data_IF_911048469988
#
_entry.id   IF_911048469988
#
_cell.length_a   1.000
_cell.length_b   1.000
_cell.length_c   1.000
_cell.angle_alpha   90.00
_cell.angle_beta   90.00
_cell.angle_gamma   90.00
#
_symmetry.space_group_name_H-M   'P 1'
#
loop_
_entity.id
_entity.type
_entity.pdbx_description
1 polymer ?
#
# COMPACT_ATOMS: atom_id res chain seq x y z
N UNK A 1 -18.13 -0.93 -18.08
CA UNK A 1 -17.38 -0.63 -16.72
C UNK A 1 -16.38 0.31 -17.87
N UNK A 2 -16.00 1.51 -17.18
CA UNK A 2 -15.28 2.38 -17.55
C UNK A 2 -14.01 2.79 -16.92
N UNK A 3 -12.68 2.30 -17.90
CA UNK A 3 -11.38 1.81 -16.94
C UNK A 3 -10.65 3.92 -16.82
N UNK A 4 -11.24 4.58 -16.31
CA UNK A 4 -10.80 5.98 -16.16
C UNK A 4 -11.55 6.21 -14.83
N UNK A 5 -10.90 7.19 -14.07
CA UNK A 5 -11.62 7.52 -12.65
C UNK A 5 -12.91 8.98 -13.49
N UNK A 6 -13.80 9.22 -12.38
CA UNK A 6 -14.88 9.96 -12.46
C UNK A 6 -14.09 11.55 -12.40
N UNK A 7 -14.41 12.78 -12.70
CA UNK A 7 -14.46 14.25 -12.84
C UNK A 7 -14.10 14.02 -10.97
N UNK A 8 -14.86 13.88 -10.37
CA UNK A 8 -14.84 14.00 -8.62
C UNK A 8 -13.50 13.09 -8.50
N UNK A 9 -13.75 12.39 -8.66
CA UNK A 9 -12.43 10.58 -8.50
C UNK A 9 -10.79 11.56 -8.68
N UNK A 10 -10.99 12.03 -9.71
CA UNK A 10 -9.87 13.40 -10.47
C UNK A 10 -9.59 14.46 -9.61
N UNK A 11 -10.47 15.32 -9.03
CA UNK A 11 -10.95 16.34 -8.27
C UNK A 11 -10.26 15.71 -6.70
N UNK A 12 -10.53 14.87 -6.40
CA UNK A 12 -10.10 14.49 -4.79
C UNK A 12 -8.38 14.01 -4.90
N UNK A 13 -8.19 13.35 -5.84
CA UNK A 13 -6.83 12.71 -6.50
C UNK A 13 -6.13 13.73 -6.32
N UNK A 14 -6.37 15.05 -7.33
CA UNK A 14 -5.27 15.64 -7.54
C UNK A 14 -4.84 16.92 -6.24
N UNK A 15 -6.55 17.38 -5.57
CA UNK A 15 -6.27 18.01 -3.93
C UNK A 15 -5.29 16.95 -3.10
N UNK A 16 -5.51 15.96 -3.03
CA UNK A 16 -4.24 14.79 -2.22
C UNK A 16 -2.91 14.68 -3.00
N UNK A 17 -2.91 14.49 -4.15
CA UNK A 17 -1.47 15.37 -4.96
C UNK A 17 -0.77 16.72 -4.62
N UNK A 18 -1.68 17.41 -4.66
CA UNK A 18 -1.11 18.79 -4.64
C UNK A 18 -0.72 18.94 -3.06
N UNK A 19 -1.69 18.37 -2.13
CA UNK A 19 -0.98 18.33 -0.77
C UNK A 19 0.38 17.82 -0.52
N UNK A 20 0.53 16.79 -0.51
CA UNK A 20 1.71 15.37 -0.57
C UNK A 20 2.50 16.32 -1.37
N UNK A 21 2.69 16.95 -2.62
CA UNK A 21 3.80 17.45 -3.37
C UNK A 21 4.31 18.54 -2.09
N UNK A 22 3.48 19.08 -1.53
CA UNK A 22 3.63 20.19 -0.18
C UNK A 22 4.32 19.68 0.71
N UNK A 23 3.65 18.57 1.66
CA UNK A 23 3.87 18.22 2.76
C UNK A 23 4.59 16.70 2.94
N UNK A 24 4.77 16.08 2.00
CA UNK A 24 5.58 14.70 2.27
C UNK A 24 6.82 14.69 1.32
N UNK A 25 7.92 15.88 1.55
CA UNK A 25 8.70 15.91 0.62
C UNK A 25 9.56 14.46 1.01
N UNK A 26 10.79 14.33 0.54
CA UNK A 26 11.84 13.08 0.02
C UNK A 26 12.29 13.86 1.80
N UNK A 27 12.68 14.63 2.38
CA UNK A 27 13.03 15.46 3.91
C UNK A 27 12.38 14.56 4.88
N UNK A 28 10.88 14.55 4.67
CA UNK A 28 9.95 14.38 5.66
C UNK A 28 10.04 12.39 5.80
N UNK A 29 10.24 12.08 4.42
CA UNK A 29 10.19 10.33 4.32
C UNK A 29 11.45 10.18 5.04
N UNK A 30 12.84 10.96 5.00
CA UNK A 30 14.07 10.65 5.67
C UNK A 30 14.12 11.04 7.09
N UNK A 31 12.98 11.51 7.65
CA UNK A 31 12.57 12.18 8.89
C UNK A 31 12.25 11.08 9.69
N UNK A 32 10.89 10.43 9.11
CA UNK A 32 10.22 9.13 9.31
C UNK A 32 11.81 7.98 9.41
N UNK A 33 12.48 7.79 8.73
CA UNK A 33 13.64 6.61 8.60
C UNK A 33 14.25 6.88 9.79
N UNK A 34 14.34 8.24 10.47
CA UNK A 34 15.01 8.16 11.80
C UNK A 34 13.90 8.23 13.07
N UNK A 35 13.11 8.38 12.91
CA UNK A 35 11.74 8.73 13.90
C UNK A 35 11.36 7.17 14.34
N UNK A 36 11.10 6.80 15.59
CA UNK A 36 10.70 5.71 16.57
C UNK A 36 9.14 5.38 15.38
N UNK A 37 8.38 5.95 15.27
CA UNK A 37 7.07 6.07 14.50
C UNK A 37 7.28 7.24 13.34
N UNK A 38 6.50 6.30 12.26
CA UNK A 38 6.35 6.89 10.92
C UNK A 38 4.86 7.88 11.14
N UNK A 39 4.03 7.78 12.36
CA UNK A 39 2.87 8.80 12.46
C UNK A 39 3.59 10.21 12.98
N UNK A 40 3.25 11.43 12.45
CA UNK A 40 3.76 12.62 12.53
C UNK A 40 2.65 13.38 12.41
N UNK A 41 2.86 14.62 12.68
CA UNK A 41 1.30 15.80 13.00
C UNK A 41 0.77 15.65 11.59
N UNK A 42 1.44 15.21 10.89
CA UNK A 42 1.04 14.88 9.17
C UNK A 42 -0.46 14.29 9.23
N UNK A 43 -0.28 13.55 10.09
CA UNK A 43 -1.80 12.87 10.20
C UNK A 43 -2.63 13.43 10.34
N UNK A 44 -2.59 14.53 11.38
CA UNK A 44 -3.60 15.10 11.43
C UNK A 44 -3.98 16.28 10.22
N UNK A 45 -3.12 16.68 9.45
CA UNK A 45 -3.18 17.05 8.04
C UNK A 45 -3.72 16.66 7.25
N UNK A 46 -3.72 15.28 6.50
CA UNK A 46 -4.12 14.34 6.49
C UNK A 46 -5.24 14.35 6.66
N UNK A 47 -5.78 14.02 8.07
CA UNK A 47 -7.21 14.48 8.19
C UNK A 47 -8.07 15.73 7.46
N UNK A 48 -7.73 16.41 7.91
CA UNK A 48 -7.85 18.18 7.92
C UNK A 48 -8.35 18.25 5.83
N UNK A 49 -8.11 17.15 5.06
CA UNK A 49 -8.27 16.84 3.67
C UNK A 49 -9.27 15.66 3.48
N UNK A 50 -9.58 15.09 4.44
CA UNK A 50 -10.10 13.69 4.47
C UNK A 50 -9.44 12.53 4.01
N UNK A 51 -8.44 12.67 4.08
CA UNK A 51 -7.53 11.40 3.47
C UNK A 51 -7.94 10.39 4.53
N UNK A 52 -7.34 10.55 6.15
CA UNK A 52 -7.78 9.61 6.87
C UNK A 52 -9.33 9.03 7.27
N UNK A 53 -10.72 9.80 7.00
CA UNK A 53 -11.53 9.33 7.12
C UNK A 53 -12.42 8.84 5.77
N UNK A 54 -11.46 8.52 3.97
CA UNK A 54 -11.76 8.38 2.71
C UNK A 54 -13.14 7.37 2.93
N UNK A 55 -12.64 5.75 3.67
CA UNK A 55 -13.05 4.54 3.81
C UNK A 55 -14.31 4.94 5.30
N UNK A 56 -13.94 5.60 6.06
CA UNK A 56 -14.69 5.83 7.15
C UNK A 56 -16.05 6.04 6.47
N UNK A 57 -17.58 5.41 7.35
CA UNK A 57 -18.86 6.18 6.94
C UNK A 57 -19.09 7.03 7.30
N UNK A 58 -20.28 7.82 6.25
CA UNK A 58 -20.69 9.29 6.81
C UNK A 58 -21.06 9.40 7.89
N UNK A 59 -22.11 8.64 8.84
CA UNK A 59 -22.30 8.57 10.15
C UNK A 59 -21.63 8.88 11.35
N UNK A 60 -20.46 8.20 10.67
CA UNK A 60 -18.96 8.33 11.96
C UNK A 60 -18.05 9.53 11.45
N UNK A 61 -18.33 10.71 10.81
CA UNK A 61 -17.75 12.04 10.37
C UNK A 61 -16.46 11.47 9.49
N UNK A 62 -17.18 10.26 8.49
CA UNK A 62 -15.88 10.07 7.00
C UNK A 62 -17.25 10.79 6.39
N UNK A 63 -16.22 10.32 4.66
CA UNK A 63 -16.16 10.32 3.43
C UNK A 63 -17.53 9.32 2.85
N UNK A 64 -17.52 8.16 3.46
CA UNK A 64 -17.95 7.02 2.99
C UNK A 64 -17.87 6.70 1.70
N UNK A 65 -16.89 7.05 1.30
CA UNK A 65 -16.08 6.62 -0.25
C UNK A 65 -15.39 5.29 -0.29
N UNK A 66 -15.44 4.70 -1.44
CA UNK A 66 -15.13 3.57 -1.83
C UNK A 66 -13.87 2.78 -2.26
N UNK A 67 -13.72 1.97 -2.30
CA UNK A 67 -12.19 0.92 -2.70
C UNK A 67 -11.74 1.47 -4.28
N UNK A 68 -12.65 2.42 -4.83
CA UNK A 68 -12.03 3.01 -6.09
C UNK A 68 -11.26 4.19 -5.65
N UNK A 69 -12.02 5.30 -4.60
CA UNK A 69 -11.40 6.39 -4.47
C UNK A 69 -10.36 6.19 -3.53
N UNK A 70 -10.17 5.12 -2.80
CA UNK A 70 -9.40 4.88 -1.78
C UNK A 70 -7.78 4.30 -2.86
N UNK A 71 -7.55 3.86 -4.06
CA UNK A 71 -7.17 3.31 -4.50
C UNK A 71 -6.24 4.60 -5.29
N UNK A 72 -7.20 5.25 -5.56
CA UNK A 72 -6.55 6.73 -6.17
C UNK A 72 -6.07 7.50 -5.51
N UNK A 73 -6.23 7.42 -4.34
CA UNK A 73 -5.25 8.16 -3.13
C UNK A 73 -4.12 7.51 -3.12
N UNK A 74 -3.94 6.30 -2.56
CA UNK A 74 -3.20 5.30 -2.57
C UNK A 74 -2.22 5.24 -3.66
N UNK A 75 -2.74 5.68 -4.74
CA UNK A 75 -1.35 6.00 -5.89
C UNK A 75 -0.56 7.65 -5.62
N UNK A 76 -1.43 8.35 -5.19
CA UNK A 76 -0.79 9.74 -4.71
C UNK A 76 -0.02 9.39 -3.32
N UNK A 77 -0.25 8.70 -2.72
CA UNK A 77 0.38 8.42 -1.27
C UNK A 77 1.73 7.13 -1.59
N UNK A 78 1.65 6.69 -2.73
CA UNK A 78 2.85 5.34 -3.41
C UNK A 78 3.84 6.59 -3.72
N UNK A 79 3.25 7.69 -4.79
CA UNK A 79 3.94 8.61 -5.19
C UNK A 79 5.03 9.35 -4.23
N UNK A 80 4.17 10.12 -3.22
CA UNK A 80 5.16 10.60 -2.48
C UNK A 80 5.89 9.64 -1.00
N UNK A 81 5.75 8.17 -1.43
CA UNK A 81 6.04 7.53 -0.59
C UNK A 81 5.71 7.79 0.92
N UNK A 82 4.69 7.95 1.08
CA UNK A 82 4.01 8.93 2.46
C UNK A 82 4.11 7.67 4.15
N UNK A 83 5.03 7.84 4.79
CA UNK A 83 5.61 7.13 6.28
C UNK A 83 4.51 6.54 6.55
N UNK A 84 3.63 7.42 6.69
CA UNK A 84 1.98 7.10 7.82
C UNK A 84 1.44 6.07 7.14
N UNK A 85 0.36 5.50 8.19
CA UNK A 85 0.18 3.92 7.70
C UNK A 85 -1.48 3.63 7.26
N UNK A 86 -1.50 4.79 6.40
CA UNK A 86 -3.11 5.15 6.16
C UNK A 86 -3.70 3.47 5.39
N UNK A 87 -2.90 2.77 4.38
CA UNK A 87 -3.31 1.75 3.99
C UNK A 87 -3.50 0.97 5.08
N UNK A 88 -2.95 0.44 6.11
CA UNK A 88 -3.25 -0.21 7.47
C UNK A 88 -4.71 0.43 8.34
N UNK A 89 -4.36 1.29 8.33
CA UNK A 89 -6.03 2.00 8.68
C UNK A 89 -7.01 2.03 8.31
N UNK A 90 -7.09 2.20 6.51
CA UNK A 90 -8.10 2.19 5.73
C UNK A 90 -8.63 1.11 5.69
N UNK A 91 -7.61 -0.43 5.81
CA UNK A 91 -7.72 -1.79 5.98
C UNK A 91 -8.77 -2.08 7.09
N UNK A 92 -8.29 -1.77 8.64
CA UNK A 92 -8.71 -1.53 9.52
C UNK A 92 -10.12 -0.95 10.21
N UNK A 93 -10.62 0.25 9.48
CA UNK A 93 -11.76 0.60 9.53
C UNK A 93 -12.59 -0.48 8.57
N UNK A 94 -12.61 -1.02 7.75
CA UNK A 94 -13.41 -1.93 7.51
C UNK A 94 -13.84 -2.83 7.88
N UNK A 95 -13.11 -3.26 8.98
CA UNK A 95 -13.24 -4.28 10.17
C UNK A 95 -14.54 -3.93 11.41
N UNK A 96 -13.93 -2.53 11.35
CA UNK A 96 -14.34 -1.82 12.58
C UNK A 96 -15.54 -1.08 12.33
N UNK A 97 -16.09 -0.81 11.24
CA UNK A 97 -17.35 -0.17 10.64
C UNK A 97 -18.64 -2.06 10.70
N UNK A 98 -17.64 -2.57 9.99
CA UNK A 98 -18.76 -3.80 10.11
C UNK A 98 -18.93 -4.51 11.76
N UNK A 99 -17.73 -4.76 12.70
CA UNK A 99 -17.95 -5.43 13.97
C UNK A 99 -18.04 -4.49 14.80
N UNK A 100 -17.83 -3.19 14.68
CA UNK A 100 -17.52 -2.43 16.29
C UNK A 100 -17.84 -1.33 15.62
N UNK A 101 -19.05 -0.52 15.30
CA UNK A 101 -19.28 0.65 14.63
C UNK A 101 -19.50 1.82 15.78
N UNK A 102 -20.28 1.28 17.25
CA UNK A 102 -20.19 1.95 17.84
C UNK A 102 -19.30 2.30 19.09
N UNK A 103 -18.09 1.76 18.69
CA UNK A 103 -17.43 1.88 19.69
C UNK A 103 -16.28 3.17 20.07
N UNK A 104 -16.79 3.87 18.61
CA UNK A 104 -16.39 5.54 18.84
C UNK A 104 -14.94 5.75 17.88
N UNK A 105 -14.04 4.67 17.68
CA UNK A 105 -12.75 4.66 16.81
C UNK A 105 -12.91 5.66 15.44
N UNK A 106 -13.82 4.68 14.74
CA UNK A 106 -14.47 5.48 13.61
C UNK A 106 -13.94 7.26 13.28
N UNK A 107 -14.54 8.13 14.13
CA UNK A 107 -15.10 9.22 14.42
C UNK A 107 -13.22 9.72 14.57
N UNK A 108 -12.86 8.89 15.51
CA UNK A 108 -11.13 8.73 15.91
C UNK A 108 -10.27 8.95 14.78
N UNK A 109 -10.41 7.78 13.95
CA UNK A 109 -9.60 7.89 13.01
C UNK A 109 -9.85 8.92 12.17
N UNK A 110 -11.45 9.17 11.55
CA UNK A 110 -11.83 10.27 10.41
C UNK A 110 -11.35 11.69 10.97
N UNK A 111 -10.94 12.39 12.37
CA UNK A 111 -10.20 13.15 12.96
C UNK A 111 -9.12 13.50 12.50
N UNK A 112 -8.39 12.35 12.48
CA UNK A 112 -6.95 11.64 12.86
C UNK A 112 -6.33 12.21 14.51
N UNK A 113 -7.24 12.18 15.71
CA UNK A 113 -7.35 11.82 16.92
C UNK A 113 -6.45 10.31 16.85
N UNK A 114 -6.96 9.39 16.17
CA UNK A 114 -6.54 8.34 16.31
C UNK A 114 -5.81 7.41 15.11
N UNK A 115 -5.10 6.19 15.13
CA UNK A 115 -4.57 5.52 14.53
C UNK A 115 -4.55 3.94 14.89
N UNK A 116 -4.91 3.28 13.25
CA UNK A 116 -5.30 1.80 13.60
C UNK A 116 -4.24 1.05 12.68
N UNK A 117 -3.82 -0.23 13.51
CA UNK A 117 -3.13 -0.78 13.08
C UNK A 117 -3.87 -2.75 12.47
N UNK A 118 -3.46 -3.49 11.80
CA UNK A 118 -4.18 -4.89 11.27
C UNK A 118 -3.09 -5.67 11.47
N UNK A 119 -3.62 -6.81 12.10
CA UNK A 119 -2.79 -8.04 11.75
C UNK A 119 -3.91 -9.07 11.42
N UNK A 120 -3.50 -9.36 10.10
CA UNK A 120 -4.83 -10.44 9.31
C UNK A 120 -4.09 -11.78 8.90
N UNK A 121 -4.81 -12.94 9.05
CA UNK A 121 -4.22 -14.02 8.82
C UNK A 121 -3.33 -14.45 7.96
N UNK A 122 -2.11 -14.86 8.27
CA UNK A 122 -1.25 -15.26 6.86
C UNK A 122 -0.02 -14.21 7.20
N UNK A 123 -0.33 -12.89 7.57
CA UNK A 123 0.59 -11.86 8.46
C UNK A 123 1.66 -12.23 9.15
N UNK A 124 2.75 -11.60 9.32
CA UNK A 124 4.04 -11.96 10.35
C UNK A 124 3.98 -10.36 11.16
N UNK A 125 3.37 -9.32 10.48
CA UNK A 125 4.10 -8.29 11.29
C UNK A 125 2.70 -7.49 11.24
N UNK A 126 2.55 -6.56 12.09
CA UNK A 126 2.01 -5.47 12.16
C UNK A 126 2.18 -4.19 11.71
N UNK A 127 2.25 -2.93 11.17
CA UNK A 127 2.65 -1.85 11.02
C UNK A 127 2.33 -0.79 11.57
N UNK A 128 3.31 -0.38 12.62
CA UNK A 128 3.51 1.01 13.50
C UNK A 128 2.40 0.48 14.86
N UNK A 129 2.41 -1.11 14.94
CA UNK A 129 1.52 -1.36 16.02
C UNK A 129 1.73 -0.55 17.36
N UNK A 130 3.11 0.06 18.00
CA UNK A 130 3.43 0.32 18.76
C UNK A 130 3.14 2.00 18.80
N UNK A 131 2.82 2.71 18.10
CA UNK A 131 2.27 4.01 18.07
C UNK A 131 0.90 3.86 17.38
N UNK A 132 0.26 2.94 17.43
CA UNK A 132 -1.10 3.19 16.79
C UNK A 132 -2.73 3.29 17.77
N UNK A 133 -3.70 4.01 18.03
CA UNK A 133 -4.44 4.31 19.16
C UNK A 133 -5.14 2.50 19.43
N UNK A 134 -5.22 1.98 18.32
CA UNK A 134 -5.51 0.49 18.32
C UNK A 134 -5.31 -0.75 17.48
N UNK A 135 -5.01 -2.17 17.64
CA UNK A 135 -4.91 -3.03 16.72
C UNK A 135 -6.44 -3.74 16.52
N UNK A 136 -6.46 -4.29 14.99
CA UNK A 136 -7.29 -5.37 14.28
C UNK A 136 -6.43 -6.81 14.32
N UNK A 137 -6.97 -7.59 15.49
CA UNK A 137 -6.38 -8.82 14.75
C UNK A 137 -7.51 -9.61 14.45
N UNK A 138 -7.30 -10.48 12.82
CA UNK A 138 -8.21 -11.35 12.85
C UNK A 138 -7.09 -12.77 12.39
N UNK A 139 -7.68 -13.80 13.26
CA UNK A 139 -7.18 -15.38 13.59
C UNK A 139 -7.71 -16.31 12.44
N UNK A 140 -6.82 -17.43 12.46
CA UNK A 140 -7.01 -18.12 11.92
C UNK A 140 -8.31 -19.14 11.34
N UNK A 141 -8.97 -18.82 12.78
CA UNK A 141 -10.58 -19.40 13.11
C UNK A 141 -11.80 -18.33 12.35
N UNK A 142 -11.56 -17.07 12.06
CA UNK A 142 -11.98 -16.62 11.97
C UNK A 142 -12.70 -15.31 12.92
N UNK A 143 -12.17 -15.02 14.01
CA UNK A 143 -12.43 -14.34 14.98
C UNK A 143 -11.38 -12.94 14.48
N UNK A 144 -12.20 -11.79 15.08
CA UNK A 144 -11.96 -10.68 14.97
C UNK A 144 -11.85 -10.29 16.73
N UNK A 145 -10.56 -9.64 16.76
CA UNK A 145 -10.12 -8.63 17.97
C UNK A 145 -10.05 -7.17 17.91
N UNK A 146 -10.72 -6.57 18.79
CA UNK A 146 -10.22 -5.40 18.88
C UNK A 146 -9.18 -5.14 20.28
N UNK A 147 -8.20 -4.18 20.23
CA UNK A 147 -7.12 -4.82 20.80
C UNK A 147 -6.58 -3.11 21.73
N UNK A 148 -6.26 -2.54 22.81
CA UNK A 148 -4.96 -1.76 22.80
C UNK A 148 -3.52 -2.26 22.80
N UNK A 149 -2.71 -2.00 21.82
CA UNK A 149 -1.33 -1.96 22.00
C UNK A 149 -0.83 -1.87 22.81
N UNK A 150 -1.07 -1.67 24.11
CA UNK A 150 -0.62 -1.51 25.40
C UNK A 150 -0.99 -2.53 26.27
N UNK A 151 -1.82 -3.61 25.89
CA UNK A 151 -2.07 -5.33 26.09
C UNK A 151 -1.15 -6.49 25.49
N UNK A 152 -0.28 -5.68 24.64
CA UNK A 152 -0.08 -6.70 23.78
C UNK A 152 1.51 -6.69 23.91
N UNK A 153 2.00 -8.06 23.83
CA UNK A 153 3.65 -8.21 23.57
C UNK A 153 3.76 -7.68 21.89
N UNK A 154 4.89 -6.21 22.03
CA UNK A 154 5.00 -5.73 20.75
C UNK A 154 6.43 -5.93 20.42
N UNK A 155 7.06 -7.02 19.31
CA UNK A 155 8.49 -6.74 19.17
C UNK A 155 8.55 -6.07 18.04
N UNK A 156 9.88 -5.19 18.06
CA UNK A 156 10.03 -4.32 16.52
C UNK A 156 11.31 -5.03 15.83
N UNK A 157 10.58 -5.33 14.49
CA UNK A 157 11.28 -6.16 13.32
C UNK A 157 12.11 -5.03 12.57
N UNK A 158 13.31 -5.50 11.92
CA UNK A 158 13.66 -4.25 10.54
C UNK A 158 12.74 -4.49 9.17
N UNK A 159 12.99 -3.47 9.12
CA UNK A 159 12.63 -3.26 7.41
C UNK A 159 13.39 -2.76 6.59
N UNK A 160 13.30 -3.09 5.51
CA UNK A 160 13.96 -2.28 3.97
C UNK A 160 13.97 -0.98 4.28
N UNK A 161 12.58 -1.19 3.94
CA UNK A 161 11.97 0.53 4.27
C UNK A 161 11.87 1.13 6.00
N UNK A 162 12.74 1.82 6.21
CA UNK A 162 13.21 2.56 7.59
C UNK A 162 11.85 2.61 8.14
N UNK A 163 10.43 3.36 7.26
CA UNK A 163 9.67 3.99 7.70
C UNK A 163 8.70 3.12 7.76
N UNK A 164 8.18 1.99 7.55
CA UNK A 164 7.74 1.18 7.91
C UNK A 164 7.94 0.40 8.89
N UNK A 165 7.46 0.87 9.99
CA UNK A 165 7.77 0.52 11.33
C UNK A 165 7.31 -1.41 12.01
N UNK A 166 7.62 -2.32 11.92
CA UNK A 166 7.24 -3.74 11.74
C UNK A 166 7.21 -4.26 13.17
N UNK A 167 6.23 -4.84 13.68
CA UNK A 167 5.78 -5.66 14.70
C UNK A 167 5.87 -6.72 14.72
N UNK A 168 6.28 -7.63 15.76
CA UNK A 168 5.30 -8.98 15.48
C UNK A 168 4.54 -8.95 17.31
N UNK A 169 3.50 -9.37 16.82
CA UNK A 169 2.18 -8.92 17.85
C UNK A 169 2.04 -10.40 18.91
N UNK A 170 2.25 -10.09 19.91
CA UNK A 170 1.49 -11.77 20.55
C UNK A 170 0.60 -11.02 21.44
N UNK A 171 -0.48 -11.39 22.11
CA UNK A 171 -1.79 -10.85 22.54
C UNK A 171 -2.65 -12.36 23.04
N UNK A 172 -3.09 -12.18 23.90
CA UNK A 172 -4.04 -13.06 24.68
C UNK A 172 -5.33 -13.13 24.34
N UNK A 173 -5.93 -13.90 23.61
CA UNK A 173 -7.41 -13.65 22.78
C UNK A 173 -8.53 -13.92 24.06
N UNK A 174 -9.04 -12.34 24.71
CA UNK A 174 -10.64 -13.00 25.28
C UNK A 174 -11.79 -12.82 24.69
N UNK A 175 -12.77 -12.74 25.76
CA UNK A 175 -13.82 -12.72 25.38
C UNK A 175 -14.48 -11.08 25.08
N UNK A 176 -13.76 -9.95 26.17
CA UNK A 176 -13.84 -8.82 26.00
C UNK A 176 -13.15 -7.74 24.48
N UNK A 177 -11.67 -8.61 23.86
CA UNK A 177 -11.42 -8.44 22.59
C UNK A 177 -11.95 -8.92 21.77
N UNK A 178 -13.18 -9.77 21.55
CA UNK A 178 -13.59 -10.37 20.68
C UNK A 178 -14.56 -9.56 20.06
N UNK A 179 -14.77 -8.91 18.69
CA UNK A 179 -16.06 -8.41 17.94
C UNK A 179 -16.46 -8.93 17.10
N UNK A 180 -16.22 -10.31 16.73
CA UNK A 180 -16.64 -11.06 15.55
C UNK A 180 -16.12 -12.09 15.86
N UNK A 181 -17.04 -13.55 15.48
CA UNK A 181 -16.48 -14.81 15.27
C UNK A 181 -16.94 -15.29 13.83
N UNK A 182 -16.47 -16.06 12.78
CA UNK A 182 -16.96 -16.84 11.90
C UNK A 182 -16.83 -15.80 10.61
N UNK A 183 -15.98 -15.03 10.79
CA UNK A 183 -15.33 -13.80 9.91
C UNK A 183 -14.80 -13.74 8.91
N UNK A 184 -14.54 -14.89 8.42
CA UNK A 184 -13.88 -14.98 6.99
C UNK A 184 -13.58 -14.55 5.96
N UNK A 185 -15.21 -14.45 5.48
CA UNK A 185 -15.23 -13.67 4.32
C UNK A 185 -14.74 -12.18 4.91
N UNK A 186 -15.33 -11.56 5.71
CA UNK A 186 -14.80 -10.42 6.11
C UNK A 186 -13.10 -9.58 6.20
N UNK A 187 -12.52 -10.67 6.71
CA UNK A 187 -11.05 -10.97 6.58
C UNK A 187 -10.53 -11.22 5.38
N UNK A 188 -10.68 -11.84 4.77
CA UNK A 188 -10.57 -11.75 3.25
C UNK A 188 -10.65 -10.69 2.53
N UNK A 189 -11.91 -10.19 2.80
CA UNK A 189 -12.15 -8.97 1.59
C UNK A 189 -11.14 -7.66 2.09
N UNK A 190 -10.75 -7.90 3.80
CA UNK A 190 -9.99 -6.86 4.21
C UNK A 190 -8.32 -6.85 3.33
N UNK A 191 -7.96 -8.43 3.33
CA UNK A 191 -6.75 -8.64 2.74
C UNK A 191 -6.49 -8.28 1.59
N UNK A 192 -7.70 -8.60 0.52
CA UNK A 192 -8.33 -7.93 -0.77
C UNK A 192 -7.61 -6.37 -0.76
N UNK A 193 -8.26 -5.84 0.39
CA UNK A 193 -8.41 -4.31 0.14
C UNK A 193 -7.18 -4.03 0.19
N UNK A 194 -6.27 -4.30 1.86
CA UNK A 194 -4.31 -4.32 1.63
C UNK A 194 -3.85 -4.44 0.10
N UNK A 195 -4.55 -5.76 -0.33
CA UNK A 195 -3.65 -6.17 -1.31
C UNK A 195 -3.10 -4.96 -2.27
N UNK A 196 -4.99 -4.97 -3.07
CA UNK A 196 -4.90 -3.58 -3.53
C UNK A 196 -4.28 -2.47 -3.56
N UNK A 197 -4.63 -1.44 -2.20
CA UNK A 197 -3.81 -0.78 -1.69
C UNK A 197 -2.21 -1.17 -1.81
N UNK A 198 -1.89 -1.59 -1.65
CA UNK A 198 -0.41 -1.96 -2.21
C UNK A 198 0.10 -1.70 -3.37
N UNK A 199 -1.04 -2.79 -4.38
CA UNK A 199 -0.44 -2.68 -5.34
C UNK A 199 -1.08 -1.22 -6.17
N UNK A 200 -1.90 -0.32 -5.59
CA UNK A 200 -1.93 1.04 -5.97
C UNK A 200 -0.71 2.24 -5.42
N UNK A 201 -0.22 2.01 -4.74
CA UNK A 201 1.12 2.30 -4.02
C UNK A 201 2.19 2.49 -4.92
N UNK A 202 2.58 0.61 -5.41
CA UNK A 202 2.72 0.34 -5.98
C UNK A 202 3.24 1.26 -7.30
N UNK A 203 2.03 1.08 -7.85
CA UNK A 203 1.83 2.07 -9.06
C UNK A 203 2.59 3.71 -8.84
N UNK A 204 1.86 4.12 -8.24
CA UNK A 204 2.88 5.58 -7.75
C UNK A 204 4.22 5.55 -7.58
N UNK A 205 4.57 4.50 -6.70
CA UNK A 205 6.41 4.38 -6.52
C UNK A 205 6.84 4.26 -7.84
N UNK A 206 6.39 3.41 -8.72
CA UNK A 206 7.24 3.11 -9.96
C UNK A 206 7.13 4.69 -10.97
N UNK A 207 6.07 4.98 -10.96
CA UNK A 207 5.93 6.60 -11.67
C UNK A 207 6.38 7.41 -11.10
N UNK A 208 6.87 7.62 -9.67
CA UNK A 208 7.64 8.37 -8.87
C UNK A 208 9.53 8.01 -9.25
N UNK A 209 10.03 6.90 -9.29
CA UNK A 209 11.23 5.98 -9.90
C UNK A 209 11.04 6.62 -11.49
N UNK A 210 10.69 6.25 -12.10
CA UNK A 210 10.44 6.68 -13.47
C UNK A 210 11.15 8.10 -13.60
N UNK A 211 10.35 8.99 -13.23
CA UNK A 211 9.92 10.75 -13.37
C UNK A 211 11.29 10.85 -13.01
N UNK A 212 11.74 10.62 -11.92
CA UNK A 212 13.08 11.16 -11.22
C UNK A 212 14.01 10.37 -12.04
N UNK A 213 14.38 9.64 -12.87
CA UNK A 213 15.17 9.16 -13.69
C UNK A 213 15.19 9.86 -14.76
N UNK A 214 14.22 10.48 -15.38
CA UNK A 214 13.60 10.45 -16.51
C UNK A 214 14.59 12.27 -16.02
N UNK A 215 13.86 12.76 -15.17
CA UNK A 215 14.95 14.22 -14.75
C UNK A 215 16.33 14.21 -14.46
N UNK A 216 16.97 13.06 -14.30
CA UNK A 216 17.98 13.24 -13.88
C UNK A 216 18.90 12.83 -15.22
N UNK A 217 18.40 11.94 -16.56
CA UNK A 217 18.96 11.24 -17.68
C UNK A 217 18.54 12.98 -18.12
N UNK A 218 17.85 13.90 -18.12
CA UNK A 218 18.22 15.08 -19.10
C UNK A 218 18.90 16.09 -18.19
N UNK A 219 19.64 15.97 -17.49
CA UNK A 219 20.96 16.98 -16.93
C UNK A 219 22.32 16.21 -16.72
N UNK A 220 21.82 14.57 -16.60
CA UNK A 220 23.55 14.51 -16.12
C UNK A 220 24.43 13.73 -17.60
N UNK A 221 25.19 14.71 -17.69
CA UNK A 221 25.75 14.43 -18.53
C UNK A 221 27.13 13.93 -19.07
N UNK A 222 27.53 12.74 -19.51
CA UNK A 222 28.71 11.63 -20.08
C UNK A 222 29.45 12.14 -21.41
N UNK A 223 30.81 11.87 -21.26
CA UNK A 223 31.58 11.52 -22.40
C UNK A 223 30.91 13.01 -23.40
N UNK A 224 30.67 14.44 -22.67
CA UNK A 224 30.50 15.51 -23.41
C UNK A 224 28.97 15.24 -23.82
N UNK A 225 28.18 14.20 -23.46
CA UNK A 225 26.61 14.53 -24.17
C UNK A 225 25.84 14.10 -22.86
N UNK A 226 24.85 14.43 -23.10
CA UNK A 226 23.25 14.33 -22.21
C UNK A 226 23.33 12.52 -21.69
N UNK A 227 23.35 11.76 -20.97
CA UNK A 227 23.01 10.29 -21.02
C UNK A 227 21.64 9.41 -21.23
N UNK A 228 20.46 10.87 -21.02
CA UNK A 228 19.05 10.43 -21.85
C UNK A 228 19.43 10.42 -23.65
N UNK A 229 20.23 10.69 -24.17
CA UNK A 229 20.41 10.69 -25.61
C UNK A 229 20.87 9.42 -26.18
N UNK A 230 21.47 8.74 -25.41
CA UNK A 230 21.76 7.02 -25.51
C UNK A 230 20.51 6.57 -25.28
N UNK A 231 20.25 5.39 -26.86
CA UNK A 231 19.16 4.48 -26.54
C UNK A 231 18.72 3.98 -25.75
N UNK A 232 20.01 2.85 -25.39
CA UNK A 232 20.31 2.33 -24.13
C UNK A 232 19.17 2.92 -22.49
N UNK A 233 19.57 3.60 -22.33
CA UNK A 233 19.13 4.91 -21.57
C UNK A 233 17.57 5.01 -21.73
N UNK A 234 17.29 5.13 -23.08
CA UNK A 234 15.73 5.62 -23.22
C UNK A 234 14.98 3.83 -23.68
N UNK A 235 15.65 2.73 -23.55
CA UNK A 235 14.95 1.57 -23.54
C UNK A 235 14.76 1.70 -22.12
N UNK A 236 15.50 1.30 -21.27
CA UNK A 236 15.04 1.04 -19.63
C UNK A 236 14.27 1.59 -19.62
N UNK A 237 13.77 3.27 -19.79
CA UNK A 237 12.73 3.79 -18.97
C UNK A 237 11.66 3.62 -19.77
N UNK A 238 11.56 3.01 -21.26
CA UNK A 238 10.30 2.91 -22.29
C UNK A 238 9.85 1.65 -21.42
N UNK A 239 10.88 0.66 -21.20
CA UNK A 239 10.42 -0.49 -20.55
C UNK A 239 9.75 -0.30 -19.29
N UNK A 240 9.76 0.31 -18.57
CA UNK A 240 9.16 0.78 -17.35
C UNK A 240 7.79 1.56 -17.36
N UNK A 241 7.84 2.63 -17.97
CA UNK A 241 6.73 3.18 -18.71
C UNK A 241 5.75 1.98 -18.95
N UNK A 242 6.09 1.44 -20.56
CA UNK A 242 4.94 0.53 -20.80
C UNK A 242 4.97 -0.54 -19.44
N UNK A 243 5.42 -1.14 -18.96
CA UNK A 243 4.99 -2.09 -17.76
C UNK A 243 4.15 -1.17 -16.55
N UNK A 244 4.41 0.24 -16.52
CA UNK A 244 3.53 0.63 -15.78
C UNK A 244 1.65 0.58 -16.29
N UNK A 245 2.06 1.53 -17.70
CA UNK A 245 0.93 1.73 -18.10
C UNK A 245 0.24 0.70 -18.49
N UNK A 246 0.56 -0.47 -18.30
CA UNK A 246 -0.48 -2.18 -18.48
C UNK A 246 -0.60 -2.67 -17.56
N UNK A 247 -0.06 -2.16 -16.31
CA UNK A 247 -0.68 -2.34 -15.04
C UNK A 247 -1.56 -1.14 -14.37
N UNK A 248 -1.81 -0.49 -14.66
CA UNK A 248 -2.82 0.59 -14.44
C UNK A 248 -3.90 0.31 -14.55
N UNK A 249 -4.82 0.02 -16.02
CA UNK A 249 -5.98 -0.58 -15.94
C UNK A 249 -6.38 -2.02 -15.13
N UNK A 250 -5.60 -2.93 -14.70
CA UNK A 250 -5.14 -3.93 -14.28
C UNK A 250 -6.09 -3.73 -12.43
N UNK A 251 -5.36 -2.35 -12.15
CA UNK A 251 -5.48 -2.06 -11.28
C UNK A 251 -6.89 -1.21 -10.56
N UNK A 252 -7.51 -0.31 -11.45
CA UNK A 252 -8.42 -0.12 -11.64
C UNK A 252 -9.44 -0.76 -11.92
N UNK A 253 -9.35 -1.99 -12.46
CA UNK A 253 -10.47 -2.56 -12.98
C UNK A 253 -10.35 -3.91 -11.19
N UNK A 254 -9.51 -4.15 -10.48
CA UNK A 254 -9.28 -4.67 -9.18
C UNK A 254 -10.51 -3.72 -8.21
N UNK A 255 -9.94 -2.71 -8.37
CA UNK A 255 -10.63 -1.63 -7.14
C UNK A 255 -11.98 -1.29 -7.79
N UNK A 256 -13.09 -1.82 -9.25
CA UNK A 256 -13.86 -1.66 -9.69
C UNK A 256 -14.56 -2.67 -8.90
N UNK A 257 -13.63 -4.06 -8.78
CA UNK A 257 -14.52 -5.71 -8.98
C UNK A 257 -14.57 -5.55 -7.67
N UNK A 258 -13.75 -4.72 -6.66
CA UNK A 258 -14.11 -5.11 -4.67
C UNK A 258 -14.82 -4.32 -4.53
N UNK A 259 -14.88 -2.73 -5.05
CA UNK A 259 -15.99 -1.93 -4.60
C UNK A 259 -17.17 -2.59 -4.69
N UNK A 260 -17.30 -3.52 -5.80
CA UNK A 260 -18.64 -4.08 -5.77
C UNK A 260 -19.24 -5.30 -5.87
N UNK A 261 -18.08 -6.25 -4.58
CA UNK A 261 -18.13 -7.66 -4.50
C UNK A 261 -18.79 -8.36 -5.50
N UNK A 262 -17.78 -7.78 -6.30
CA UNK A 262 -17.84 -8.87 -7.99
C UNK A 262 -17.44 -10.07 -7.32
N UNK A 263 -17.87 -11.51 -8.46
CA UNK A 263 -17.12 -13.02 -7.64
C UNK A 263 -15.99 -13.13 -8.20
N UNK A 264 -15.26 -11.88 -9.01
CA UNK A 264 -13.80 -11.64 -9.72
C UNK A 264 -13.01 -11.00 -9.21
N UNK A 265 -13.34 -10.22 -7.93
CA UNK A 265 -13.06 -9.75 -6.75
C UNK A 265 -11.10 -9.87 -6.29
N UNK A 266 -11.35 -10.68 -5.74
CA UNK A 266 -10.32 -11.70 -5.18
C UNK A 266 -9.37 -12.31 -6.57
N UNK A 267 -9.43 -12.45 -7.46
CA UNK A 267 -8.59 -12.84 -8.89
C UNK A 267 -8.55 -11.39 -9.39
N UNK A 268 -9.27 -10.55 -9.59
CA UNK A 268 -8.93 -9.28 -10.04
C UNK A 268 -7.88 -8.46 -9.02
N UNK A 269 -7.73 -8.59 -7.64
CA UNK A 269 -7.08 -7.75 -7.00
C UNK A 269 -5.74 -8.69 -6.88
N UNK A 270 -5.47 -9.82 -7.24
CA UNK A 270 -4.58 -10.61 -7.56
C UNK A 270 -3.97 -10.44 -8.59
N UNK A 271 -4.18 -10.30 -9.94
CA UNK A 271 -3.53 -10.04 -11.00
C UNK A 271 -3.15 -8.18 -10.80
N UNK A 272 -3.75 -7.37 -10.00
CA UNK A 272 -3.32 -6.38 -9.63
C UNK A 272 -2.38 -6.08 -9.09
N UNK A 273 -1.73 -6.85 -7.64
CA UNK A 273 -0.79 -6.78 -7.02
C UNK A 273 0.35 -7.45 -7.72
N UNK A 274 0.02 -8.89 -8.83
CA UNK A 274 1.50 -9.00 -9.50
C UNK A 274 1.92 -8.02 -10.63
N UNK A 275 0.86 -7.37 -11.67
CA UNK A 275 1.19 -6.74 -12.43
C UNK A 275 1.94 -4.85 -11.22
N UNK A 276 1.36 -4.74 -10.60
CA UNK A 276 1.90 -3.56 -9.76
C UNK A 276 3.36 -4.52 -9.23
N UNK A 277 3.70 -4.72 -8.50
CA UNK A 277 4.97 -5.70 -8.32
C UNK A 277 5.92 -5.61 -9.15
N UNK A 278 5.50 -6.48 -10.21
CA UNK A 278 6.63 -6.66 -11.02
C UNK A 278 7.20 -5.22 -11.72
N UNK A 279 6.02 -4.23 -12.17
CA UNK A 279 6.30 -2.89 -12.65
C UNK A 279 7.37 -2.38 -11.63
N UNK A 280 7.09 -2.34 -10.69
CA UNK A 280 7.81 -1.81 -9.89
C UNK A 280 9.16 -2.33 -9.37
N UNK A 281 9.27 -3.23 -9.30
CA UNK A 281 10.63 -3.96 -9.65
C UNK A 281 11.64 -3.85 -10.65
N UNK A 282 10.67 -3.61 -12.13
CA UNK A 282 11.75 -3.04 -13.24
C UNK A 282 12.01 -2.15 -12.98
N UNK A 283 11.22 -1.12 -12.59
CA UNK A 283 11.61 0.35 -12.45
C UNK A 283 12.79 0.80 -11.46
N UNK A 284 12.56 -0.14 -9.87
CA UNK A 284 13.67 -0.50 -9.32
C UNK A 284 15.22 -0.75 -9.80
N UNK A 285 14.85 -1.49 -10.60
CA UNK A 285 16.38 -2.36 -11.72
C UNK A 285 16.68 -1.15 -12.36
N UNK A 286 15.91 -0.93 -13.20
CA UNK A 286 16.29 -0.43 -14.84
C UNK A 286 16.59 1.11 -13.92
N UNK A 287 15.70 2.12 -13.23
CA UNK A 287 16.14 3.47 -12.45
C UNK A 287 17.51 2.85 -11.88
N UNK A 288 17.65 2.71 -10.95
CA UNK A 288 18.99 2.25 -10.38
C UNK A 288 19.87 1.99 -11.28
N UNK A 289 19.96 1.26 -12.54
CA UNK A 289 21.08 1.01 -13.63
C UNK A 289 21.42 2.35 -14.24
N UNK A 290 20.45 3.54 -14.56
CA UNK A 290 20.71 4.49 -15.04
C UNK A 290 20.84 5.71 -14.40
N UNK A 291 21.11 5.49 -13.25
CA UNK A 291 21.14 6.41 -11.96
C UNK A 291 23.07 5.91 -11.37
N UNK A 292 23.37 4.32 -12.39
CA UNK A 292 24.71 3.83 -11.79
C UNK A 292 24.98 3.93 -10.12
N UNK A 293 26.23 4.20 -9.96
CA UNK A 293 26.57 4.03 -8.40
C UNK A 293 26.38 5.16 -7.37
N UNK A 294 25.69 6.53 -7.65
CA UNK A 294 24.98 7.19 -6.57
C UNK A 294 23.36 6.77 -6.52
N UNK A 295 22.57 5.83 -7.51
CA UNK A 295 21.33 5.43 -6.66
C UNK A 295 21.53 4.70 -6.06
N UNK A 296 22.75 3.90 -5.57
CA UNK A 296 23.29 3.21 -4.19
C UNK A 296 23.50 3.49 -3.06
N UNK A 297 23.56 5.33 -3.02
CA UNK A 297 24.06 6.19 -2.27
C UNK A 297 23.17 6.26 -1.15
N UNK A 298 23.08 6.91 0.08
CA UNK A 298 21.77 7.00 1.22
C UNK A 298 21.49 8.68 0.87
N UNK A 299 22.58 9.16 0.41
CA UNK A 299 22.43 10.63 -0.41
C UNK A 299 21.29 10.93 -1.30
N UNK A 300 21.26 9.86 -2.49
CA UNK A 300 20.20 10.36 -3.63
C UNK A 300 18.98 9.29 -2.88
N UNK A 301 17.77 10.27 -3.16
CA UNK A 301 16.75 9.82 -2.92
C UNK A 301 15.79 8.96 -3.68
N UNK A 302 16.49 7.93 -4.65
CA UNK A 302 15.97 7.02 -5.73
C UNK A 302 15.76 5.59 -4.65
N UNK A 303 16.62 5.79 -3.71
CA UNK A 303 16.94 4.51 -2.61
C UNK A 303 15.78 4.75 -1.98
N UNK A 304 14.61 5.98 -1.25
CA UNK A 304 13.71 5.44 -0.41
C UNK A 304 12.79 5.01 -1.15
N UNK A 305 12.54 5.23 -2.53
CA UNK A 305 11.71 4.62 -3.76
C UNK A 305 11.65 3.33 -3.87
N UNK A 306 12.43 2.82 -3.66
CA UNK A 306 13.06 1.62 -4.15
C UNK A 306 13.13 0.66 -3.13
N UNK A 307 13.29 0.71 -1.55
CA UNK A 307 13.57 0.07 -0.70
C UNK A 307 11.90 0.08 -0.42
N UNK A 308 11.16 0.78 -0.49
CA UNK A 308 9.29 1.28 -0.38
C UNK A 308 9.03 0.20 -1.03
N UNK A 309 9.27 -0.17 -2.11
CA UNK A 309 8.90 -0.55 -3.47
C UNK A 309 9.07 -2.08 -2.80
N UNK A 310 10.14 -2.34 -2.73
CA UNK A 310 10.56 -4.22 -2.23
C UNK A 310 9.74 -4.50 -1.25
N UNK A 311 9.47 -3.89 0.28
CA UNK A 311 8.92 -3.77 0.99
C UNK A 311 7.09 -4.18 0.81
N UNK A 312 6.66 -3.06 -0.16
CA UNK A 312 5.08 -3.65 -0.53
C UNK A 312 5.05 -4.54 -1.34
N UNK A 313 6.32 -4.93 -1.98
CA UNK A 313 5.83 -5.91 -3.11
C UNK A 313 5.84 -7.23 -2.47
N UNK A 314 6.57 -7.19 -1.02
CA UNK A 314 5.90 -8.74 -0.36
C UNK A 314 4.96 -8.52 0.44
N UNK A 315 4.30 -7.12 0.89
CA UNK A 315 3.41 -6.76 1.59
C UNK A 315 2.36 -7.38 1.28
N UNK A 316 1.26 -8.26 2.08
CA UNK A 316 -0.10 -8.39 1.99
C UNK A 316 -0.02 -9.13 0.77
N UNK A 317 0.55 -10.18 0.56
CA UNK A 317 0.69 -11.15 -0.24
C UNK A 317 2.14 -10.90 -1.06
N UNK A 318 3.17 -11.57 -1.84
CA UNK A 318 3.62 -11.60 -2.77
C UNK A 318 3.48 -12.44 -4.20
N UNK A 319 3.96 -12.00 -5.06
CA UNK A 319 3.51 -12.17 -6.53
C UNK A 319 3.43 -13.62 -6.85
N UNK A 320 4.54 -14.83 -6.09
CA UNK A 320 3.96 -16.31 -5.99
C UNK A 320 2.94 -16.44 -5.58
N UNK A 321 2.42 -15.98 -4.01
CA UNK A 321 1.23 -15.89 -3.53
C UNK A 321 0.20 -16.04 -4.39
N UNK A 322 -0.35 -14.96 -4.76
CA UNK A 322 -1.14 -13.93 -5.69
C UNK A 322 -1.57 -15.24 -7.22
N UNK A 323 -0.33 -15.62 -7.56
CA UNK A 323 -0.27 -16.30 -8.66
C UNK A 323 -0.96 -17.46 -8.27
N UNK A 324 -0.22 -18.56 -7.37
CA UNK A 324 -1.08 -19.29 -6.90
C UNK A 324 -2.40 -19.25 -6.22
N UNK A 325 -3.24 -18.38 -6.00
CA UNK A 325 -5.00 -17.98 -5.22
C UNK A 325 -5.02 -17.70 -6.74
N UNK A 326 -4.11 -17.49 -7.89
CA UNK A 326 -5.32 -17.58 -9.13
C UNK A 326 -5.43 -18.85 -9.75
N UNK A 327 -3.97 -19.75 -9.85
CA UNK A 327 -4.35 -20.64 -10.16
C UNK A 327 -5.12 -21.88 -9.47
N UNK A 328 -5.50 -21.31 -8.28
CA UNK A 328 -6.31 -22.20 -7.56
C UNK A 328 -8.35 -21.66 -7.64
N UNK A 329 -8.04 -20.68 -8.05
CA UNK A 329 -9.35 -20.25 -8.63
C UNK A 329 -9.55 -20.66 -9.88
N UNK A 330 -9.33 -20.42 -10.88
CA UNK A 330 -9.23 -21.05 -11.78
C UNK A 330 -9.30 -22.73 -12.65
N UNK A 331 -8.22 -23.24 -11.86
CA UNK A 331 -7.95 -24.92 -12.06
C UNK A 331 -8.50 -25.81 -11.03
N UNK A 332 -9.13 -25.02 -9.97
CA UNK A 332 -9.74 -25.47 -8.41
C UNK A 332 -8.21 -26.67 -7.73
N UNK A 333 -8.42 -27.36 -7.10
CA UNK A 333 -6.96 -28.41 -6.59
C UNK A 333 -7.09 -29.62 -7.34
N UNK A 334 -6.46 -28.63 -8.54
CA UNK A 334 -5.57 -29.72 -9.59
C UNK A 334 -4.39 -29.94 -9.13
N UNK A 335 -3.43 -31.15 -9.07
CA UNK A 335 -1.83 -30.51 -8.49
C UNK A 335 -1.46 -29.91 -9.02
N UNK A 336 -0.25 -28.73 -9.15
CA UNK A 336 0.47 -28.16 -9.94
C UNK A 336 1.43 -28.93 -10.52
N UNK A 337 1.49 -29.08 -12.35
CA UNK A 337 2.14 -29.43 -12.77
C UNK A 337 3.61 -29.51 -12.47
N UNK A 338 4.31 -30.76 -12.64
CA UNK A 338 5.59 -31.21 -12.33
C UNK A 338 6.65 -29.80 -12.80
N UNK A 339 7.56 -29.25 -11.73
CA UNK A 339 8.46 -27.89 -12.28
C UNK A 339 9.38 -29.22 -13.54
N UNK A 340 9.64 -27.93 -14.69
CA UNK A 340 10.71 -28.38 -15.59
C UNK A 340 11.88 -28.55 -14.92
N UNK A 341 12.53 -29.95 -14.98
CA UNK A 341 13.60 -29.67 -14.34
C UNK A 341 14.95 -29.15 -15.56
N UNK A 342 15.48 -27.88 -14.99
CA UNK A 342 16.36 -27.29 -16.07
C UNK A 342 17.89 -27.88 -15.30
#
# INVERSE_FOLDING_TARGET
MRLAYTEDQELFRDTVRDFLADQCTTTHVRAAWAADSAISARWQELAKVGVTGIVVPEDHDGLGMGDEELAAVLVETGYAALPEPLLEAAVAVGLLAEFAPDAGWLAKIASGEATASVLLPGQRFAVEAAAAGLLVIGLDNGDVHVVNPADCTLTPQRSVDRSRKLYRVAFEPTPETLVASNAQRSLARAADRGALGAAAQLLGLTKRMLDTTVEYAKQRVQRGVLIGTHQSVQHHLANVLIKLEFAKPVVLRAAYSLARDLPSAARDVSMAKIYASEAADLAARNCLQVHGAIGYTEEHDLQLFMKRAWALGTAWGDAGTHRDRIATDLLGDAPAPPTPSY
#
